data_IF_186886742420
#
_entry.id   IF_186886742420
#
_cell.length_a   1.000
_cell.length_b   1.000
_cell.length_c   1.000
_cell.angle_alpha   90.00
_cell.angle_beta   90.00
_cell.angle_gamma   90.00
#
_symmetry.space_group_name_H-M   'P 1'
#
loop_
_entity.id
_entity.type
_entity.pdbx_description
1 polymer ?
#
# COMPACT_ATOMS: atom_id res chain seq x y z
N UNK A 1 -20.60 13.27 -14.49
CA UNK A 1 -19.72 11.48 -14.38
C UNK A 1 -20.54 10.85 -14.75
N UNK A 2 -20.94 10.60 -16.04
CA UNK A 2 -21.75 9.06 -16.32
C UNK A 2 -21.61 7.90 -15.44
N UNK A 3 -22.37 6.92 -15.84
CA UNK A 3 -21.61 5.15 -14.89
C UNK A 3 -20.74 5.07 -15.92
N UNK A 4 -20.70 5.14 -17.38
CA UNK A 4 -19.46 4.47 -17.97
C UNK A 4 -17.96 4.98 -17.74
N UNK A 5 -18.25 6.44 -17.66
CA UNK A 5 -17.00 7.26 -17.11
C UNK A 5 -16.63 6.75 -15.38
N UNK A 6 -17.58 6.54 -14.55
CA UNK A 6 -17.26 6.33 -13.19
C UNK A 6 -16.49 4.58 -13.62
N UNK A 7 -17.36 3.36 -14.32
CA UNK A 7 -16.75 2.25 -14.43
C UNK A 7 -15.43 2.24 -14.58
N UNK A 8 -14.97 3.01 -15.76
CA UNK A 8 -13.80 3.34 -16.40
C UNK A 8 -12.73 3.71 -15.15
N UNK A 9 -13.26 4.64 -14.51
CA UNK A 9 -12.01 5.56 -13.63
C UNK A 9 -11.86 4.31 -12.69
N UNK A 10 -12.93 3.74 -11.75
CA UNK A 10 -13.01 2.74 -11.02
C UNK A 10 -11.34 1.94 -11.29
N UNK A 11 -11.84 0.76 -12.85
CA UNK A 11 -11.08 0.38 -12.80
C UNK A 11 -9.54 0.67 -13.45
N UNK A 12 -9.85 1.96 -13.87
CA UNK A 12 -7.61 2.27 -14.61
C UNK A 12 -7.63 2.49 -13.45
N UNK A 13 -8.12 2.96 -12.01
CA UNK A 13 -7.67 3.41 -10.81
C UNK A 13 -7.04 2.12 -10.25
N UNK A 14 -8.08 1.25 -10.29
CA UNK A 14 -7.57 -0.44 -9.88
C UNK A 14 -5.98 -0.62 -10.90
N UNK A 15 -5.84 -1.08 -11.80
CA UNK A 15 -4.67 -1.19 -12.44
C UNK A 15 -3.53 0.03 -12.39
N UNK A 16 -4.15 1.39 -12.30
CA UNK A 16 -2.52 2.46 -12.15
C UNK A 16 -2.21 1.59 -10.64
N UNK A 17 -3.28 2.11 -9.05
CA UNK A 17 -2.27 1.81 -7.98
C UNK A 17 -1.59 0.08 -7.85
N UNK A 18 -2.24 -0.47 -8.70
CA UNK A 18 -1.76 -2.09 -8.66
C UNK A 18 -0.22 -2.47 -9.05
N UNK A 19 -0.50 -1.60 -10.55
CA UNK A 19 1.35 -1.41 -10.81
C UNK A 19 2.36 -0.62 -10.42
N UNK A 20 1.29 0.93 -9.44
CA UNK A 20 1.90 1.20 -8.49
C UNK A 20 2.71 0.66 -7.12
N UNK A 21 2.01 -0.04 -7.06
CA UNK A 21 2.37 -0.67 -5.36
C UNK A 21 3.61 -1.98 -6.10
N UNK A 22 3.21 -2.52 -7.36
CA UNK A 22 4.49 -3.35 -8.01
C UNK A 22 5.80 -2.59 -7.79
N UNK A 23 6.11 -1.43 -8.27
CA UNK A 23 6.25 -0.54 -8.47
C UNK A 23 7.54 0.09 -7.07
N UNK A 24 6.46 0.25 -6.27
CA UNK A 24 7.04 0.73 -5.00
C UNK A 24 8.07 -0.47 -3.88
N UNK A 25 7.36 -1.60 -4.51
CA UNK A 25 7.70 -2.55 -3.97
C UNK A 25 9.27 -3.16 -4.24
N UNK A 26 9.30 -2.70 -5.73
CA UNK A 26 10.99 -2.68 -5.78
C UNK A 26 11.34 -1.79 -5.30
N UNK A 27 10.78 -0.30 -5.44
CA UNK A 27 12.34 0.57 -4.81
C UNK A 27 12.09 0.25 -3.56
N UNK A 28 11.49 -0.37 -2.65
CA UNK A 28 11.76 -0.29 -1.32
C UNK A 28 12.47 -1.55 -1.62
N UNK A 29 12.86 -2.81 -1.97
CA UNK A 29 13.66 -3.84 -2.06
C UNK A 29 15.03 -3.26 -2.24
N UNK A 30 15.28 -2.56 -3.58
CA UNK A 30 16.13 -1.97 -4.17
C UNK A 30 16.78 -0.45 -2.82
N UNK A 31 16.53 -0.09 -2.29
CA UNK A 31 16.71 0.56 -1.17
C UNK A 31 16.86 -0.03 0.21
N UNK A 32 16.58 -0.88 0.18
CA UNK A 32 16.89 -2.05 1.63
C UNK A 32 17.97 -2.51 0.84
N UNK A 33 18.38 -3.06 -0.55
CA UNK A 33 19.60 -3.78 -0.43
C UNK A 33 21.04 -2.77 -0.76
N UNK A 34 21.09 -1.53 -0.98
CA UNK A 34 21.77 -0.51 -0.76
C UNK A 34 22.02 -0.35 0.89
N UNK A 35 21.49 -0.74 1.66
CA UNK A 35 21.68 -0.45 2.92
C UNK A 35 22.69 -1.03 3.85
N UNK A 36 23.27 -2.10 3.35
CA UNK A 36 24.16 -2.85 3.98
C UNK A 36 26.01 -2.98 2.98
N UNK A 37 26.77 -2.43 3.11
CA UNK A 37 27.52 -2.24 4.06
C UNK A 37 28.11 -0.58 4.76
N UNK A 38 27.10 0.42 4.28
CA UNK A 38 27.31 1.67 4.43
C UNK A 38 28.40 2.48 5.35
N UNK A 39 28.74 3.54 4.72
CA UNK A 39 29.26 4.36 6.46
C UNK A 39 27.67 5.04 6.83
N UNK A 40 27.85 5.78 8.12
CA UNK A 40 26.85 6.24 8.86
C UNK A 40 26.49 7.17 7.96
N UNK A 41 27.18 7.85 7.60
CA UNK A 41 26.03 9.41 6.83
C UNK A 41 25.44 8.49 5.58
N UNK A 42 25.73 7.26 4.74
CA UNK A 42 24.98 7.17 3.83
C UNK A 42 24.24 6.84 4.28
N UNK A 43 23.85 6.16 5.61
CA UNK A 43 22.93 5.20 6.62
C UNK A 43 21.87 6.64 7.05
N UNK A 44 22.32 7.70 6.96
CA UNK A 44 20.95 8.82 7.30
C UNK A 44 20.19 8.81 6.27
N UNK A 45 20.63 8.95 4.92
CA UNK A 45 20.35 9.11 3.81
C UNK A 45 19.62 7.54 2.96
N UNK A 46 20.06 6.72 3.43
CA UNK A 46 18.97 5.28 2.83
C UNK A 46 17.97 5.48 3.56
N UNK A 47 18.19 5.59 5.47
CA UNK A 47 17.14 5.41 5.84
C UNK A 47 16.24 6.49 5.79
N UNK A 48 15.98 7.68 5.61
CA UNK A 48 14.93 8.76 4.82
C UNK A 48 14.69 7.84 3.70
N UNK A 49 15.04 7.12 2.81
CA UNK A 49 15.04 6.89 1.31
C UNK A 49 13.89 5.90 2.08
N UNK A 50 14.07 5.28 2.09
CA UNK A 50 13.32 3.84 3.21
C UNK A 50 12.11 3.90 3.36
N UNK A 51 12.29 5.07 4.35
CA UNK A 51 10.94 5.76 4.98
C UNK A 51 10.22 6.52 4.20
N UNK A 52 10.53 7.00 2.84
CA UNK A 52 9.98 7.93 2.26
C UNK A 52 8.96 6.58 1.47
N UNK A 53 9.67 5.68 0.94
CA UNK A 53 8.83 4.21 -0.26
C UNK A 53 8.62 4.00 0.32
N UNK A 54 8.28 3.70 2.63
CA UNK A 54 7.22 3.07 3.33
C UNK A 54 6.02 3.50 2.88
N UNK A 55 6.46 5.00 3.08
CA UNK A 55 5.11 5.91 2.79
C UNK A 55 3.71 5.74 1.77
N UNK A 56 5.29 6.22 0.35
CA UNK A 56 4.17 5.74 -1.14
C UNK A 56 3.77 4.20 -0.89
N UNK A 57 4.39 3.41 -0.38
CA UNK A 57 3.71 2.12 -0.66
C UNK A 57 2.48 1.58 0.22
N UNK A 58 2.30 2.48 0.91
CA UNK A 58 0.96 2.46 2.33
C UNK A 58 -0.02 3.34 1.70
N UNK A 59 0.38 4.49 0.80
CA UNK A 59 -0.77 5.03 -0.14
C UNK A 59 -1.20 4.33 -1.12
N UNK A 60 0.05 3.16 -1.95
CA UNK A 60 -0.54 2.94 -3.05
C UNK A 60 -1.63 1.40 -2.64
N UNK A 61 -0.81 0.69 -1.85
CA UNK A 61 -1.90 -0.54 -0.89
C UNK A 61 -2.91 0.00 -0.92
N UNK A 62 -3.21 1.06 0.35
CA UNK A 62 -4.27 1.50 1.03
C UNK A 62 -5.37 2.07 -0.98
N UNK A 63 -4.85 2.57 -1.95
CA UNK A 63 -5.44 2.78 -3.13
C UNK A 63 -5.91 1.81 -3.31
N UNK A 64 -5.28 0.44 -3.45
CA UNK A 64 -5.30 -0.78 -4.08
C UNK A 64 -6.79 -1.44 -3.74
N UNK A 65 -6.56 -1.56 -1.99
CA UNK A 65 -8.28 -1.72 -1.42
C UNK A 65 -9.08 -1.01 -1.96
N UNK A 66 -9.03 0.39 -1.58
CA UNK A 66 -10.04 1.23 -2.41
C UNK A 66 -10.82 0.91 -3.62
N UNK A 67 -10.16 0.88 -4.50
CA UNK A 67 -10.76 0.48 -5.70
C UNK A 67 -10.81 -0.59 -6.19
N UNK A 68 -10.32 -1.52 -5.34
CA UNK A 68 -11.05 -2.84 -5.43
C UNK A 68 -12.36 -2.75 -4.94
N UNK A 69 -12.39 -2.26 -4.21
CA UNK A 69 -14.15 -2.83 -3.29
C UNK A 69 -15.07 -1.73 -4.11
N UNK A 70 -14.61 -0.56 -4.83
CA UNK A 70 -15.27 0.35 -5.72
C UNK A 70 -15.37 -0.73 -7.20
N UNK A 71 -14.90 -1.22 -7.28
CA UNK A 71 -14.38 -2.07 -8.78
C UNK A 71 -15.79 -3.04 -8.68
N UNK A 72 -15.64 -3.58 -7.01
CA UNK A 72 -16.69 -4.77 -6.90
C UNK A 72 -17.74 -4.23 -6.75
N UNK A 73 -17.89 -2.93 -6.35
CA UNK A 73 -19.66 -2.38 -6.02
C UNK A 73 -20.50 -2.04 -7.01
N UNK A 74 -19.35 -2.05 -8.45
CA UNK A 74 -19.74 -2.02 -10.05
C UNK A 74 -20.06 -2.71 -10.35
N UNK A 75 -20.01 -3.91 -10.01
CA UNK A 75 -20.04 -5.10 -10.46
C UNK A 75 -18.95 -5.81 -11.47
N UNK A 76 -17.86 -5.18 -11.40
CA UNK A 76 -16.29 -4.90 -12.20
C UNK A 76 -15.68 -6.43 -12.27
N UNK A 77 -15.13 -6.56 -13.13
CA UNK A 77 -13.84 -7.77 -12.68
C UNK A 77 -14.92 -9.28 -12.05
N UNK A 78 -15.72 -9.83 -12.75
CA UNK A 78 -16.02 -10.63 -12.06
C UNK A 78 -15.36 -12.30 -11.45
N UNK A 79 -14.51 -12.21 -12.50
CA UNK A 79 -13.91 -13.11 -12.73
C UNK A 79 -12.35 -13.44 -11.99
N UNK A 80 -11.73 -11.90 -11.50
CA UNK A 80 -10.59 -11.62 -11.11
C UNK A 80 -10.30 -12.31 -9.36
N UNK A 81 -9.55 -13.20 -9.36
CA UNK A 81 -9.48 -13.71 -8.42
C UNK A 81 -8.39 -12.58 -7.35
N UNK A 82 -9.21 -12.17 -6.23
CA UNK A 82 -8.30 -10.79 -4.91
C UNK A 82 -8.15 -11.74 -3.92
N UNK A 83 -8.41 -13.20 -3.83
CA UNK A 83 -7.89 -14.01 -2.48
C UNK A 83 -6.39 -13.33 -1.91
N UNK A 84 -5.66 -13.36 -2.51
CA UNK A 84 -4.23 -12.96 -1.72
C UNK A 84 -4.20 -11.86 -1.33
N UNK A 85 -5.07 -10.82 -1.71
CA UNK A 85 -5.59 -9.47 -1.16
C UNK A 85 -6.44 -9.91 -0.47
N UNK A 86 -7.41 -10.55 0.21
CA UNK A 86 -8.03 -10.48 1.74
C UNK A 86 -7.76 -10.77 3.04
N UNK A 87 -6.26 -11.23 2.65
CA UNK A 87 -4.97 -11.14 3.72
C UNK A 87 -5.26 -9.72 4.22
N UNK A 88 -5.62 -8.66 3.82
CA UNK A 88 -4.51 -7.33 4.33
C UNK A 88 -5.78 -6.66 4.95
N UNK A 89 -5.69 -6.51 6.18
CA UNK A 89 -6.70 -5.19 6.72
C UNK A 89 -6.75 -4.17 5.95
N UNK A 90 -7.65 -3.40 4.81
CA UNK A 90 -7.94 -2.05 4.46
C UNK A 90 -7.86 -1.20 5.82
N UNK A 91 -8.76 -1.56 6.86
CA UNK A 91 -8.52 -0.52 7.82
C UNK A 91 -7.18 -0.53 8.48
N UNK A 92 -6.48 -1.46 8.77
CA UNK A 92 -4.73 -1.29 9.27
C UNK A 92 -3.89 -0.62 8.20
N UNK A 93 -4.38 -0.85 6.99
CA UNK A 93 -3.54 0.10 6.06
C UNK A 93 -3.62 1.56 5.72
N UNK A 94 -5.42 1.76 6.37
CA UNK A 94 -5.79 2.82 6.48
C UNK A 94 -4.94 4.08 7.10
N UNK A 95 -4.89 3.01 8.23
CA UNK A 95 -4.44 3.71 9.95
C UNK A 95 -3.03 3.83 9.67
N UNK A 96 -2.43 3.04 9.00
CA UNK A 96 -0.65 3.20 8.45
C UNK A 96 -0.83 4.28 8.07
N UNK A 97 -1.07 4.76 6.16
CA UNK A 97 -1.10 5.81 5.88
C UNK A 97 -1.34 7.29 6.75
N UNK A 98 -2.42 6.93 7.50
CA UNK A 98 -3.05 8.28 7.42
C UNK A 98 -2.11 8.76 9.36
N UNK A 99 -1.64 7.67 9.75
CA UNK A 99 -0.44 8.35 10.79
C UNK A 99 0.78 8.39 10.46
N UNK A 100 0.97 7.88 9.45
CA UNK A 100 2.57 8.22 8.46
C UNK A 100 2.37 9.85 7.69
N UNK A 101 1.40 10.35 7.44
CA UNK A 101 0.73 11.47 6.65
C UNK A 101 0.94 12.86 8.32
N UNK A 102 0.24 12.09 9.22
CA UNK A 102 -0.19 13.09 10.34
C UNK A 102 1.38 12.71 11.11
N UNK A 103 2.44 12.04 11.34
CA UNK A 103 3.44 11.49 11.88
C UNK A 103 3.64 12.73 13.20
N UNK A 104 3.90 13.83 13.04
CA UNK A 104 4.14 14.64 14.21
C UNK A 104 3.04 14.85 15.40
N UNK A 105 1.72 14.60 14.87
CA UNK A 105 0.78 14.76 15.81
C UNK A 105 0.05 13.80 16.60
N UNK A 106 0.64 12.39 15.84
CA UNK A 106 0.88 10.90 16.56
C UNK A 106 2.03 11.00 18.20
N UNK A 107 3.04 11.82 17.44
CA UNK A 107 4.04 12.33 18.01
C UNK A 107 3.97 13.11 19.58
N UNK A 108 3.05 13.60 19.04
CA UNK A 108 2.68 14.69 20.05
C UNK A 108 1.30 14.22 21.39
N UNK A 109 1.23 13.21 21.05
CA UNK A 109 -0.61 12.22 21.25
C UNK A 109 -1.43 13.33 21.41
N UNK A 110 -1.96 13.89 20.25
CA UNK A 110 -2.99 14.61 19.43
C UNK A 110 -3.64 13.91 18.13
N UNK A 111 -2.98 13.11 17.67
CA UNK A 111 -3.01 12.33 16.14
C UNK A 111 -4.85 11.43 16.51
N UNK A 112 -5.08 11.59 15.35
CA UNK A 112 -6.79 10.83 15.80
C UNK A 112 -6.13 9.12 15.50
N UNK A 113 -7.48 8.62 16.91
CA UNK A 113 -7.03 7.51 16.81
C UNK A 113 -5.68 6.84 17.38
N UNK A 114 -5.09 7.93 18.29
CA UNK A 114 -3.55 7.67 18.93
C UNK A 114 -3.29 6.11 19.94
N UNK A 115 -3.73 6.01 19.91
CA UNK A 115 -4.14 4.60 20.67
C UNK A 115 -3.55 3.51 19.86
N UNK A 116 -3.68 3.65 18.58
CA UNK A 116 -3.33 2.65 17.61
C UNK A 116 -1.98 3.56 17.04
N UNK A 117 -1.56 3.89 17.16
CA UNK A 117 -0.19 4.41 17.22
C UNK A 117 0.91 3.15 17.22
N UNK A 118 0.53 2.77 17.81
CA UNK A 118 1.43 1.22 18.50
C UNK A 118 0.88 0.06 17.81
N UNK A 119 1.86 -1.20 17.17
CA UNK A 119 1.09 -2.05 17.25
C UNK A 119 2.07 -3.32 17.84
N UNK A 120 1.19 -3.71 18.73
CA UNK A 120 2.24 -5.25 19.63
C UNK A 120 1.35 -6.25 19.36
N UNK A 121 2.63 -6.96 18.92
CA UNK A 121 2.60 -8.61 18.75
C UNK A 121 3.43 -9.07 19.70
N UNK A 122 2.67 -10.42 19.63
CA UNK A 122 3.73 -11.54 20.59
C UNK A 122 5.17 -11.85 20.38
N UNK A 123 5.92 -10.96 18.79
CA UNK A 123 6.71 -11.27 18.38
C UNK A 123 7.62 -9.69 17.74
N UNK A 124 6.93 -8.88 18.44
CA UNK A 124 7.21 -7.32 17.83
C UNK A 124 6.47 -6.37 18.70
N UNK A 125 7.29 -4.98 18.85
CA UNK A 125 6.08 -3.59 19.30
C UNK A 125 7.01 -2.56 18.21
N UNK A 126 6.35 -2.45 17.53
CA UNK A 126 6.55 -1.12 16.58
C UNK A 126 5.31 -0.24 16.53
N UNK A 127 5.74 1.22 16.17
CA UNK A 127 4.66 2.17 16.33
C UNK A 127 4.59 2.36 14.39
N UNK A 128 3.76 3.05 13.80
CA UNK A 128 3.82 3.26 12.58
C UNK A 128 4.52 3.95 11.48
N UNK A 129 5.80 4.64 11.98
CA UNK A 129 6.88 5.21 11.48
C UNK A 129 8.68 4.06 11.38
N UNK A 130 7.67 3.16 11.64
CA UNK A 130 9.33 2.04 11.89
C UNK A 130 8.67 1.06 11.15
N UNK A 131 9.46 0.01 10.87
CA UNK A 131 9.23 -1.45 10.12
C UNK A 131 10.11 -2.41 10.72
N UNK A 132 9.49 -3.56 10.77
CA UNK A 132 10.29 -4.76 11.56
C UNK A 132 10.14 -6.10 10.42
N UNK A 133 11.47 -5.93 9.82
CA UNK A 133 11.78 -7.29 8.93
C UNK A 133 10.94 -6.54 7.67
N UNK A 134 9.48 -7.32 6.63
CA UNK A 134 9.04 -6.68 5.90
C UNK A 134 7.69 -5.67 6.17
N UNK A 135 7.20 -5.74 7.27
CA UNK A 135 5.71 -5.26 8.15
C UNK A 135 6.23 -3.73 8.30
N UNK A 136 5.55 -2.84 7.21
CA UNK A 136 5.60 -1.40 7.90
C UNK A 136 4.34 -0.89 8.78
N UNK A 137 5.62 -0.12 9.79
CA UNK A 137 4.29 0.03 11.15
C UNK A 137 3.73 -1.22 12.15
N UNK A 138 4.52 -2.62 11.84
CA UNK A 138 3.68 -3.62 12.10
C UNK A 138 2.44 -4.21 11.39
N UNK A 139 1.88 -3.15 10.60
CA UNK A 139 0.80 -3.43 9.64
C UNK A 139 0.89 -4.04 8.52
N UNK A 140 1.65 -3.95 7.77
CA UNK A 140 1.40 -4.09 6.03
C UNK A 140 2.63 -4.87 5.78
N UNK A 141 2.40 -6.37 5.53
CA UNK A 141 3.55 -7.05 5.00
C UNK A 141 4.28 -6.15 3.35
N UNK A 142 4.95 -5.17 3.46
CA UNK A 142 5.26 -4.55 1.66
C UNK A 142 5.71 -5.92 0.44
N UNK A 143 5.98 -6.88 1.08
CA UNK A 143 6.22 -7.76 0.69
C UNK A 143 5.54 -8.58 -0.21
N UNK A 144 4.98 -9.59 0.71
CA UNK A 144 3.61 -10.36 0.56
C UNK A 144 2.64 -8.96 -0.14
N UNK A 145 2.07 -8.14 -0.14
CA UNK A 145 1.74 -7.16 -0.87
C UNK A 145 1.80 -6.87 -2.57
N UNK A 146 3.27 -6.55 -2.69
CA UNK A 146 3.89 -6.33 -3.88
C UNK A 146 3.73 -7.69 -4.51
N UNK A 147 3.71 -9.17 -3.94
CA UNK A 147 3.60 -10.23 -4.37
C UNK A 147 2.02 -10.45 -5.37
N UNK A 148 1.00 -10.28 -4.03
CA UNK A 148 -0.38 -10.70 -4.52
C UNK A 148 -0.49 -9.16 -5.68
N UNK A 149 0.10 -8.28 -5.73
CA UNK A 149 -0.20 -7.02 -7.15
C UNK A 149 0.22 -7.45 -7.87
N UNK A 150 1.62 -8.26 -7.93
CA UNK A 150 2.02 -8.53 -9.21
C UNK A 150 1.31 -10.07 -9.79
N UNK A 151 1.10 -10.84 -8.81
CA UNK A 151 -0.21 -12.00 -9.54
C UNK A 151 -1.27 -11.36 -9.93
N UNK A 152 -1.93 -10.12 -9.21
CA UNK A 152 -3.59 -9.34 -10.18
C UNK A 152 -2.74 -8.92 -11.28
N UNK A 153 -2.02 -8.06 -11.49
CA UNK A 153 -1.59 -7.74 -12.75
C UNK A 153 -1.99 -7.63 -13.72
N UNK A 154 -1.59 -8.93 -14.28
CA UNK A 154 -1.74 -9.97 -15.47
C UNK A 154 -3.49 -9.93 -15.58
N UNK A 155 -4.19 -10.39 -14.60
CA UNK A 155 -5.98 -10.95 -14.61
C UNK A 155 -6.54 -9.96 -14.59
N UNK A 156 -5.86 -8.47 -14.34
CA UNK A 156 -6.85 -6.72 -14.72
C UNK A 156 -7.07 -7.03 -15.99
N UNK A 157 -5.43 -6.98 -16.73
CA UNK A 157 -5.39 -6.46 -17.79
C UNK A 157 -5.63 -7.34 -18.75
N UNK A 158 -6.53 -8.18 -18.44
CA UNK A 158 -7.18 -8.90 -19.19
C UNK A 158 -8.68 -9.21 -19.24
N UNK A 159 -8.96 -8.23 -18.40
CA UNK A 159 -10.62 -7.88 -18.50
C UNK A 159 -10.90 -7.06 -19.60
N UNK A 160 -12.23 -6.71 -20.07
CA UNK A 160 -13.20 -5.98 -21.02
C UNK A 160 -12.82 -4.71 -20.92
N UNK A 161 -12.40 -3.74 -20.96
CA UNK A 161 -11.84 -2.44 -20.62
C UNK A 161 -13.25 -1.44 -20.96
N UNK A 162 -13.60 -1.04 -19.84
CA UNK A 162 -15.24 -0.41 -19.98
C UNK A 162 -14.90 1.15 -20.52
N UNK A 163 -14.82 0.76 -21.53
CA UNK A 163 -14.27 2.42 -22.12
C UNK A 163 -15.64 3.44 -22.70
N UNK A 164 -16.12 4.67 -22.07
CA UNK A 164 -17.19 5.51 -22.27
C UNK A 164 -17.12 5.80 -23.98
N UNK A 165 -18.39 5.50 -24.29
CA UNK A 165 -18.53 6.10 -26.04
C UNK A 165 -17.74 7.25 -25.71
N UNK A 166 -17.25 7.51 -27.15
CA UNK A 166 -16.52 9.04 -27.60
C UNK A 166 -18.15 10.06 -27.81
#
# INVERSE_FOLDING_TARGET
MTDDEQRYMAFEGLVQWVSSSIAQGKRIADATATMSPYRREDFRLLAAQVRTEHHYFAIAAYKVLEHREWVRGLGLCPNVDFSMLDQFSASDIRDLRNMREHVVDYFRGVGRDKHRWWKETPEFKADASASAGTHIGGRLDWKQFALAAEALLPALLAEPIPYPPR
#
